data_IF_227338129195
#
_entry.id   IF_227338129195
#
_cell.length_a   1.000
_cell.length_b   1.000
_cell.length_c   1.000
_cell.angle_alpha   90.00
_cell.angle_beta   90.00
_cell.angle_gamma   90.00
#
_symmetry.space_group_name_H-M   'P 1'
#
loop_
_entity.id
_entity.type
_entity.pdbx_description
1 polymer ?
#
# COMPACT_ATOMS: atom_id res chain seq x y z
N UNK A 1 27.74 10.44 -3.56
CA UNK A 1 26.17 11.13 -3.40
C UNK A 1 25.11 12.02 -3.44
N UNK A 2 24.74 11.97 -4.89
CA UNK A 2 24.37 12.67 -5.78
C UNK A 2 23.42 12.74 -6.96
N UNK A 3 22.52 12.96 -7.84
CA UNK A 3 21.46 12.73 -8.68
C UNK A 3 20.43 12.46 -7.97
N UNK A 4 19.59 13.31 -7.26
CA UNK A 4 18.63 12.84 -6.47
C UNK A 4 18.25 14.48 -7.15
N UNK A 5 17.20 14.40 -7.69
CA UNK A 5 16.46 15.48 -8.28
C UNK A 5 14.92 15.64 -7.38
N UNK A 6 15.19 16.74 -6.58
CA UNK A 6 13.80 16.78 -6.09
C UNK A 6 12.69 16.82 -7.04
N UNK A 7 11.42 16.38 -6.63
CA UNK A 7 10.41 15.84 -7.57
C UNK A 7 9.23 16.74 -6.77
N UNK A 8 8.69 18.25 -7.39
CA UNK A 8 7.33 18.71 -6.32
C UNK A 8 6.02 18.44 -6.82
N UNK A 9 5.83 17.29 -7.54
CA UNK A 9 4.86 16.50 -8.30
C UNK A 9 4.09 15.85 -7.15
N UNK A 10 2.64 16.06 -7.43
CA UNK A 10 1.66 15.53 -6.23
C UNK A 10 1.17 13.65 -7.05
N UNK A 11 1.88 12.66 -5.98
CA UNK A 11 1.41 11.58 -6.60
C UNK A 11 0.85 10.94 -6.34
N UNK A 12 -0.26 11.17 -5.02
CA UNK A 12 -1.85 10.32 -4.63
C UNK A 12 -2.69 11.17 -4.75
N UNK A 13 -3.57 10.35 -5.78
CA UNK A 13 -4.76 11.06 -5.97
C UNK A 13 -6.11 12.19 -5.48
N UNK A 14 -5.63 12.11 -4.32
CA UNK A 14 -6.32 12.61 -2.82
C UNK A 14 -6.55 14.03 -3.13
N UNK A 15 -7.78 14.61 -2.71
CA UNK A 15 -8.02 16.36 -2.96
C UNK A 15 -7.89 16.90 -1.61
N UNK A 16 -6.85 15.91 -0.69
CA UNK A 16 -7.43 16.72 0.76
C UNK A 16 -5.88 15.85 1.34
N UNK A 17 -5.39 16.48 2.37
CA UNK A 17 -3.93 16.06 3.14
C UNK A 17 -3.83 14.48 3.46
N UNK A 18 -3.00 14.10 3.08
CA UNK A 18 -2.11 12.91 3.27
C UNK A 18 -0.43 13.10 3.70
N UNK A 19 -0.44 12.11 4.47
CA UNK A 19 1.02 11.66 5.22
C UNK A 19 1.62 10.31 4.95
N UNK A 20 2.59 10.00 5.84
CA UNK A 20 3.16 8.88 5.78
C UNK A 20 3.40 8.31 4.88
N UNK A 21 3.76 8.85 3.50
CA UNK A 21 4.18 7.97 2.63
C UNK A 21 4.83 6.92 2.62
N UNK A 22 4.98 5.37 2.01
CA UNK A 22 5.76 3.72 1.91
C UNK A 22 5.98 3.72 0.65
N UNK A 23 6.80 3.44 -0.42
CA UNK A 23 6.68 2.83 -1.01
C UNK A 23 7.21 0.84 -1.11
N UNK A 24 6.66 0.05 -2.02
CA UNK A 24 7.11 -1.11 -1.66
C UNK A 24 6.97 -1.80 -2.91
N UNK A 25 8.20 -3.00 -3.49
CA UNK A 25 7.95 -3.24 -4.69
C UNK A 25 7.51 -4.31 -4.19
N UNK A 26 6.39 -5.15 -5.54
CA UNK A 26 5.83 -5.92 -5.52
C UNK A 26 7.03 -7.60 -5.86
N UNK A 27 6.80 -8.35 -4.83
CA UNK A 27 7.28 -10.05 -5.50
C UNK A 27 7.64 -9.87 -6.55
N UNK A 28 8.09 -10.05 -6.98
CA UNK A 28 8.65 -10.74 -8.24
C UNK A 28 7.94 -9.91 -9.68
N UNK A 29 7.73 -8.74 -9.71
CA UNK A 29 7.33 -7.58 -10.36
C UNK A 29 8.18 -6.57 -10.66
N UNK A 30 8.16 -6.28 -12.21
CA UNK A 30 8.55 -4.34 -11.86
C UNK A 30 7.51 -3.78 -11.74
N UNK A 31 7.33 -3.69 -10.35
CA UNK A 31 5.63 -3.10 -9.93
C UNK A 31 6.27 -2.22 -8.70
N UNK A 32 5.68 -1.27 -8.48
CA UNK A 32 5.42 -0.33 -7.03
C UNK A 32 4.35 -0.04 -6.78
N UNK A 33 3.98 -0.16 -5.44
CA UNK A 33 3.14 0.65 -4.70
C UNK A 33 3.08 1.62 -4.01
N UNK A 34 2.91 2.48 -3.94
CA UNK A 34 2.66 3.74 -3.14
C UNK A 34 1.47 3.50 -1.68
N UNK A 35 1.80 3.20 -0.78
CA UNK A 35 0.59 3.66 0.73
C UNK A 35 0.99 4.79 0.77
N UNK A 36 -0.14 5.38 1.45
CA UNK A 36 -0.57 6.93 2.15
C UNK A 36 -1.37 6.72 3.22
N UNK A 37 -1.17 7.70 4.16
CA UNK A 37 -2.39 7.93 5.20
C UNK A 37 -3.40 9.23 4.93
N UNK A 38 -4.85 9.00 4.67
CA UNK A 38 -5.42 10.10 3.94
C UNK A 38 -5.93 10.51 5.75
N UNK A 39 -5.53 11.68 6.43
CA UNK A 39 -5.35 11.63 7.60
C UNK A 39 -6.87 12.92 7.43
N UNK A 40 -7.19 13.24 6.18
CA UNK A 40 -7.98 14.50 6.41
C UNK A 40 -9.62 14.03 5.78
N UNK A 41 -9.81 13.00 5.46
CA UNK A 41 -10.99 11.81 5.23
C UNK A 41 -11.82 11.09 6.64
N UNK A 42 -12.92 11.51 6.46
CA UNK A 42 -13.98 10.82 8.07
C UNK A 42 -14.71 9.41 6.98
N UNK A 43 -14.41 8.12 7.64
CA UNK A 43 -13.51 7.68 8.57
C UNK A 43 -11.79 7.94 7.69
N UNK A 44 -10.83 7.57 8.87
CA UNK A 44 -9.73 8.33 8.00
C UNK A 44 -9.29 6.83 7.18
N UNK A 45 -8.68 6.44 6.21
CA UNK A 45 -8.32 5.30 5.19
C UNK A 45 -6.83 5.50 4.83
N UNK A 46 -6.42 4.43 4.36
CA UNK A 46 -5.07 4.40 3.89
C UNK A 46 -5.56 4.61 1.77
N UNK A 47 -4.85 5.45 1.12
CA UNK A 47 -4.81 4.95 -0.36
C UNK A 47 -3.58 4.21 -0.74
N UNK A 48 -3.94 3.53 -2.09
CA UNK A 48 -2.86 2.90 -2.77
C UNK A 48 -3.03 3.49 -4.31
N UNK A 49 -1.64 3.39 -4.21
CA UNK A 49 -1.45 3.97 -5.93
C UNK A 49 -0.11 2.93 -6.49
N UNK A 50 -0.28 2.77 -7.98
CA UNK A 50 0.56 1.71 -8.65
C UNK A 50 1.48 2.11 -9.16
N UNK A 51 2.65 1.87 -9.44
CA UNK A 51 3.70 2.72 -10.58
C UNK A 51 4.75 1.79 -10.79
N UNK A 52 4.87 1.99 -12.24
CA UNK A 52 6.32 0.99 -13.12
C UNK A 52 7.39 2.14 -13.39
N UNK A 53 7.25 3.10 -13.20
CA UNK A 53 8.04 4.10 -13.72
C UNK A 53 8.50 5.21 -12.75
N UNK A 54 7.84 5.35 -11.11
CA UNK A 54 7.79 6.42 -10.33
C UNK A 54 7.32 7.57 -11.10
N UNK A 55 6.83 7.94 -12.20
CA UNK A 55 6.13 9.24 -13.18
C UNK A 55 4.56 8.98 -13.06
N UNK A 56 4.30 7.53 -13.48
CA UNK A 56 2.62 7.43 -13.56
C UNK A 56 1.80 6.27 -12.42
N UNK A 57 1.48 6.77 -11.56
CA UNK A 57 0.50 6.38 -10.46
C UNK A 57 -0.68 6.13 -11.09
N UNK A 58 -1.14 4.93 -10.59
CA UNK A 58 -2.65 4.42 -11.09
C UNK A 58 -3.33 4.21 -9.52
N UNK A 59 -4.46 4.98 -9.66
CA UNK A 59 -5.23 4.52 -8.18
C UNK A 59 -5.88 3.57 -8.16
N UNK A 60 -5.10 2.32 -7.19
CA UNK A 60 -5.87 1.53 -6.47
C UNK A 60 -7.29 1.51 -5.55
N UNK A 61 -7.43 2.35 -5.10
CA UNK A 61 -8.49 2.61 -4.23
C UNK A 61 -8.08 2.82 -3.11
N UNK A 62 -9.10 2.94 -2.06
CA UNK A 62 -8.53 2.76 -0.55
C UNK A 62 -9.25 1.17 0.15
N UNK A 63 -8.60 1.19 1.10
CA UNK A 63 -8.95 -0.28 1.74
C UNK A 63 -10.42 -0.18 1.89
N UNK A 64 -10.66 -1.58 1.66
CA UNK A 64 -12.14 -1.97 1.34
C UNK A 64 -13.50 -1.69 0.04
N UNK A 65 -12.66 -0.61 -0.23
CA UNK A 65 -13.71 0.03 -1.75
C UNK A 65 -12.26 -0.36 -2.89
N UNK A 66 -11.25 -0.85 -2.73
CA UNK A 66 -10.29 -0.75 -3.68
C UNK A 66 -9.90 -2.61 -3.75
N UNK A 67 -8.49 -3.22 -4.31
CA UNK A 67 -8.03 -4.22 -4.00
C UNK A 67 -7.69 -4.55 -2.94
N UNK A 68 -7.22 -3.63 -1.98
CA UNK A 68 -6.72 -3.80 -0.68
C UNK A 68 -7.31 -4.30 0.17
N UNK A 69 -7.46 -5.16 1.23
CA UNK A 69 -8.80 -5.27 2.42
C UNK A 69 -7.85 -5.07 3.58
N UNK A 70 -9.31 -4.95 4.93
CA UNK A 70 -8.55 -4.11 5.17
C UNK A 70 -9.12 -5.40 6.66
N UNK A 71 -8.91 -5.39 7.96
CA UNK A 71 -9.59 -6.57 9.15
C UNK A 71 -8.67 -6.26 9.85
N UNK A 72 -9.49 -6.84 10.92
CA UNK A 72 -9.03 -6.57 12.79
C UNK A 72 -8.52 -5.47 13.40
N UNK A 73 -9.04 -4.04 12.05
CA UNK A 73 -9.13 -2.78 12.81
C UNK A 73 -9.80 -2.11 11.79
N UNK A 74 -10.39 -0.95 12.45
CA UNK A 74 -11.69 0.30 12.07
C UNK A 74 -10.68 1.19 11.42
N UNK A 75 -9.96 1.86 11.53
CA UNK A 75 -8.62 2.68 11.22
C UNK A 75 -7.38 2.69 11.20
N UNK A 76 -7.03 3.17 10.21
CA UNK A 76 -5.22 2.94 9.81
C UNK A 76 -4.41 4.57 10.64
N UNK A 77 -3.47 3.93 10.67
CA UNK A 77 -2.07 5.01 10.88
C UNK A 77 -1.00 4.73 10.56
N UNK A 78 0.15 5.34 10.09
CA UNK A 78 1.39 5.61 9.69
C UNK A 78 1.36 4.20 8.87
N UNK A 79 1.63 3.36 7.80
CA UNK A 79 1.91 2.22 7.65
C UNK A 79 3.05 1.69 7.49
N UNK A 80 3.42 0.68 7.75
CA UNK A 80 4.96 -0.81 7.77
C UNK A 80 4.32 -1.78 6.83
N UNK A 81 5.42 -2.36 5.72
CA UNK A 81 4.87 -3.37 4.72
C UNK A 81 5.79 -4.72 5.08
N UNK A 82 5.31 -5.45 5.40
CA UNK A 82 5.84 -6.94 5.87
C UNK A 82 5.22 -8.09 4.70
N UNK A 83 5.98 -8.32 3.73
CA UNK A 83 5.95 -8.93 2.13
C UNK A 83 5.57 -10.27 2.96
N UNK A 84 5.24 -11.19 2.06
CA UNK A 84 4.95 -12.78 2.48
C UNK A 84 4.97 -13.47 1.02
N UNK A 85 5.50 -14.42 0.11
CA UNK A 85 5.32 -14.86 -0.85
C UNK A 85 4.44 -15.83 -0.29
N UNK A 86 3.52 -16.28 -1.79
CA UNK A 86 2.69 -17.52 -1.61
C UNK A 86 3.12 -18.71 -0.58
N UNK A 87 4.01 -19.34 -0.52
CA UNK A 87 5.15 -20.42 -0.06
C UNK A 87 5.10 -19.78 1.66
N UNK A 88 5.23 -18.45 1.87
CA UNK A 88 5.50 -18.16 3.61
C UNK A 88 4.09 -17.78 4.21
N UNK A 89 3.14 -17.12 3.26
CA UNK A 89 1.73 -17.19 3.32
C UNK A 89 1.04 -18.33 3.84
N UNK A 90 1.30 -19.63 2.90
CA UNK A 90 0.96 -20.83 3.31
C UNK A 90 1.58 -21.85 4.60
N UNK A 91 2.83 -21.46 4.18
CA UNK A 91 3.33 -22.12 6.11
C UNK A 91 2.57 -21.35 7.23
N UNK A 92 2.59 -20.03 7.03
CA UNK A 92 1.94 -19.06 8.49
C UNK A 92 0.19 -19.98 8.60
N UNK A 93 -0.32 -19.76 7.29
CA UNK A 93 -1.87 -20.67 7.61
C UNK A 93 -1.63 -22.07 8.33
N UNK A 94 -0.83 -22.69 7.51
CA UNK A 94 -0.95 -24.02 8.58
C UNK A 94 0.05 -23.98 10.14
N UNK A 95 0.64 -23.22 10.43
CA UNK A 95 1.21 -23.25 11.61
C UNK A 95 0.14 -22.63 12.55
N UNK A 96 -1.02 -22.01 12.12
CA UNK A 96 -2.16 -21.37 13.01
C UNK A 96 -3.09 -22.23 12.86
N UNK A 97 -3.21 -23.83 11.76
CA UNK A 97 -4.20 -24.05 11.66
C UNK A 97 -5.38 -23.54 10.97
N UNK A 98 -5.35 -22.43 9.87
CA UNK A 98 -6.13 -21.64 9.33
C UNK A 98 -6.54 -22.38 7.74
N UNK A 99 -7.78 -22.14 7.24
CA UNK A 99 -8.08 -22.99 6.05
C UNK A 99 -8.04 -21.52 5.13
N UNK A 100 -7.20 -21.27 4.54
CA UNK A 100 -6.71 -19.96 3.50
C UNK A 100 -6.35 -20.25 1.85
N UNK A 101 -6.94 -19.30 1.23
CA UNK A 101 -7.01 -19.26 -0.62
C UNK A 101 -5.98 -18.56 -0.57
N UNK A 102 -4.67 -18.48 -1.30
CA UNK A 102 -4.17 -17.24 -1.87
C UNK A 102 -4.08 -17.40 -2.87
#
# INVERSE_FOLDING_TARGET
TGGYVYDSTWYDPEPVGCEAPTIYKRIGEDKWVLIYDIYRINPHNFGFSETVDFINFKNLGHFNEGVMKATNFSVPKHPAVIQLTKKEAQQLANNWGLNMIF
#
